data_IF_646424598276
#
_entry.id   IF_646424598276
#
_cell.length_a   1.000
_cell.length_b   1.000
_cell.length_c   1.000
_cell.angle_alpha   90.00
_cell.angle_beta   90.00
_cell.angle_gamma   90.00
#
_symmetry.space_group_name_H-M   'P 1'
#
loop_
_entity.id
_entity.type
_entity.pdbx_description
1 polymer ?
#
# COMPACT_ATOMS: atom_id res chain seq x y z
N UNK A 1 26.98 -12.73 -12.45
CA UNK A 1 26.73 -11.90 -11.40
C UNK A 1 26.77 -12.82 -9.92
N UNK A 2 26.64 -13.86 -9.96
CA UNK A 2 26.93 -14.95 -8.59
C UNK A 2 27.95 -14.02 -7.86
N UNK A 3 29.06 -14.71 -9.04
CA UNK A 3 30.67 -14.56 -7.95
C UNK A 3 31.05 -12.70 -7.34
N UNK A 4 30.09 -11.90 -8.14
CA UNK A 4 30.44 -10.33 -7.67
C UNK A 4 29.49 -10.13 -7.03
N UNK A 5 28.02 -10.46 -7.12
CA UNK A 5 27.06 -9.81 -6.52
C UNK A 5 26.54 -10.86 -5.57
N UNK A 6 27.40 -11.42 -4.90
CA UNK A 6 26.82 -12.70 -4.11
C UNK A 6 25.37 -12.12 -3.26
N UNK A 7 25.46 -11.08 -2.41
CA UNK A 7 24.15 -10.87 -1.58
C UNK A 7 22.89 -10.54 -2.34
N UNK A 8 22.76 -9.51 -3.98
CA UNK A 8 21.44 -9.64 -4.27
C UNK A 8 21.35 -10.68 -5.03
N UNK A 9 22.15 -11.78 -5.24
CA UNK A 9 21.92 -12.96 -5.46
C UNK A 9 21.24 -13.86 -4.81
N UNK A 10 21.78 -14.11 -3.53
CA UNK A 10 20.49 -14.40 -2.61
C UNK A 10 19.50 -13.82 -2.25
N UNK A 11 19.61 -12.53 -2.25
CA UNK A 11 18.13 -12.26 -2.20
C UNK A 11 16.99 -11.98 -3.64
N UNK A 12 17.70 -12.62 -4.78
CA UNK A 12 16.66 -13.08 -5.74
C UNK A 12 16.28 -14.51 -5.88
N UNK A 13 17.12 -15.29 -4.69
CA UNK A 13 16.54 -16.88 -4.19
C UNK A 13 15.01 -16.85 -3.79
N UNK A 14 14.76 -16.12 -3.20
CA UNK A 14 13.34 -15.75 -2.76
C UNK A 14 12.56 -14.78 -3.47
N UNK A 15 12.64 -14.45 -4.53
CA UNK A 15 11.91 -13.88 -5.69
C UNK A 15 11.28 -15.07 -6.53
N UNK A 16 10.12 -14.06 -6.65
CA UNK A 16 9.14 -14.56 -7.15
C UNK A 16 9.20 -14.99 -8.84
N UNK A 17 10.29 -14.06 -9.37
CA UNK A 17 10.72 -14.46 -10.45
C UNK A 17 11.56 -15.82 -10.32
N UNK A 18 12.64 -15.74 -9.63
CA UNK A 18 13.21 -17.45 -9.25
C UNK A 18 12.55 -18.30 -9.09
N UNK A 19 11.01 -18.67 -8.61
CA UNK A 19 10.48 -19.10 -7.97
C UNK A 19 9.53 -19.75 -9.68
N UNK A 20 9.72 -18.73 -10.34
CA UNK A 20 8.45 -19.08 -11.62
C UNK A 20 10.08 -19.93 -12.57
N UNK A 21 11.41 -19.30 -12.45
CA UNK A 21 12.33 -20.21 -13.12
C UNK A 21 12.78 -21.45 -13.02
N UNK A 22 12.46 -21.77 -11.47
CA UNK A 22 12.52 -23.31 -11.17
C UNK A 22 12.08 -24.21 -11.45
N UNK A 23 10.63 -23.48 -11.39
CA UNK A 23 9.28 -24.31 -11.93
C UNK A 23 9.12 -24.57 -13.37
N UNK A 24 9.85 -24.14 -14.30
CA UNK A 24 10.16 -24.24 -15.60
C UNK A 24 9.56 -22.94 -16.35
N UNK A 25 9.46 -22.03 -15.97
CA UNK A 25 8.88 -20.82 -16.80
C UNK A 25 10.15 -20.12 -17.31
N UNK A 26 10.60 -20.27 -18.28
CA UNK A 26 11.84 -20.07 -19.06
C UNK A 26 11.78 -18.13 -19.59
N UNK A 27 10.35 -17.47 -19.46
CA UNK A 27 9.98 -16.15 -19.34
C UNK A 27 10.28 -15.45 -17.72
N UNK A 28 10.48 -15.80 -17.13
CA UNK A 28 10.54 -14.73 -16.24
C UNK A 28 11.73 -14.33 -16.20
N UNK A 29 12.22 -13.39 -15.52
CA UNK A 29 13.14 -12.23 -15.37
C UNK A 29 14.06 -12.72 -14.45
N UNK A 30 15.56 -12.19 -15.59
CA UNK A 30 16.72 -12.50 -15.20
C UNK A 30 17.57 -11.48 -14.68
N UNK A 31 18.41 -11.75 -14.25
CA UNK A 31 19.59 -10.03 -13.92
C UNK A 31 19.43 -9.25 -14.80
N UNK A 32 19.50 -10.00 -16.13
CA UNK A 32 20.20 -8.70 -17.29
C UNK A 32 19.29 -8.75 -18.11
N UNK A 33 17.70 -8.91 -17.57
CA UNK A 33 16.43 -8.13 -17.97
C UNK A 33 16.23 -6.42 -17.55
N UNK A 34 16.73 -6.68 -16.45
CA UNK A 34 16.40 -5.84 -15.31
C UNK A 34 17.81 -4.79 -15.53
N UNK A 35 18.81 -5.24 -15.75
CA UNK A 35 20.12 -4.76 -15.65
C UNK A 35 21.14 -5.18 -16.92
N UNK A 36 20.96 -3.95 -18.13
CA UNK A 36 22.05 -3.80 -19.34
C UNK A 36 23.34 -4.14 -18.76
N UNK A 37 24.07 -5.71 -19.40
CA UNK A 37 25.39 -6.29 -18.35
C UNK A 37 26.26 -5.11 -19.22
N UNK A 38 26.29 -4.50 -20.40
CA UNK A 38 27.01 -3.62 -21.09
C UNK A 38 26.99 -2.12 -20.67
N UNK A 39 26.06 -1.35 -20.34
CA UNK A 39 25.32 -0.23 -20.15
C UNK A 39 25.17 0.06 -18.56
N UNK A 40 25.38 -0.71 -17.58
CA UNK A 40 25.30 -0.34 -16.02
C UNK A 40 25.55 0.98 -15.03
N UNK A 41 24.49 1.11 -15.10
CA UNK A 41 24.84 2.96 -14.34
C UNK A 41 24.02 2.42 -13.26
N UNK A 42 24.79 3.65 -12.13
CA UNK A 42 24.35 3.44 -10.93
C UNK A 42 22.92 3.93 -10.64
N UNK A 43 21.56 3.26 -10.04
CA UNK A 43 20.29 3.98 -10.03
C UNK A 43 20.37 4.42 -8.47
N UNK A 44 21.36 4.09 -7.27
CA UNK A 44 21.37 4.87 -6.12
C UNK A 44 22.73 5.69 -6.00
N UNK A 45 22.41 6.97 -5.07
CA UNK A 45 23.65 7.58 -4.48
C UNK A 45 24.50 6.58 -3.78
N UNK A 46 26.01 6.77 -4.01
CA UNK A 46 26.84 6.28 -3.07
C UNK A 46 27.15 6.31 -1.97
N UNK A 47 26.78 7.46 -1.41
CA UNK A 47 27.15 8.18 -0.55
C UNK A 47 25.79 7.42 0.55
N UNK A 48 24.71 7.86 0.53
CA UNK A 48 23.42 8.02 0.94
C UNK A 48 22.37 6.50 0.79
N UNK A 49 22.90 5.96 -0.60
CA UNK A 49 22.19 4.60 -0.81
C UNK A 49 21.04 5.11 -1.37
N UNK A 50 20.41 6.20 -1.60
CA UNK A 50 19.39 6.58 -1.82
C UNK A 50 18.77 6.61 -3.33
N UNK A 51 18.00 6.48 -4.11
CA UNK A 51 17.59 6.09 -5.35
C UNK A 51 17.56 7.43 -5.89
N UNK A 52 18.84 7.45 -7.03
CA UNK A 52 18.81 8.81 -7.94
C UNK A 52 17.05 9.28 -8.87
N UNK A 53 16.91 10.44 -8.72
CA UNK A 53 15.33 11.09 -9.44
C UNK A 53 15.38 10.24 -10.78
N UNK A 54 16.36 10.10 -11.48
CA UNK A 54 16.15 9.46 -12.72
C UNK A 54 16.51 8.64 -12.48
N UNK A 55 16.71 7.11 -11.68
CA UNK A 55 16.30 6.13 -11.78
C UNK A 55 14.86 5.43 -11.04
N UNK A 56 13.89 6.53 -10.43
CA UNK A 56 12.60 6.22 -10.28
C UNK A 56 11.92 6.42 -11.05
N UNK A 57 12.25 7.28 -12.19
CA UNK A 57 11.80 7.38 -13.76
C UNK A 57 11.49 6.16 -14.21
N UNK A 58 12.72 5.37 -14.34
CA UNK A 58 13.27 4.06 -15.16
C UNK A 58 12.82 2.87 -14.70
N UNK A 59 12.92 2.53 -13.38
CA UNK A 59 12.19 1.35 -12.70
C UNK A 59 11.11 1.13 -13.26
N UNK A 60 9.93 1.80 -13.15
CA UNK A 60 8.42 1.43 -14.10
C UNK A 60 8.68 0.58 -15.14
N UNK A 61 9.43 1.47 -16.09
CA UNK A 61 9.60 1.01 -17.52
C UNK A 61 10.67 0.11 -17.92
N UNK A 62 11.52 -0.44 -16.74
CA UNK A 62 12.26 -1.88 -16.57
C UNK A 62 11.32 -2.80 -16.37
N UNK A 63 10.25 -2.53 -15.34
CA UNK A 63 9.56 -3.52 -15.18
C UNK A 63 8.10 -3.76 -16.68
N UNK A 64 7.76 -2.32 -17.03
CA UNK A 64 7.14 -2.34 -18.06
C UNK A 64 7.14 -3.32 -19.43
N UNK A 65 8.75 -4.39 -19.59
CA UNK A 65 9.06 -4.63 -20.51
C UNK A 65 8.36 -6.08 -20.68
N UNK A 66 7.78 -6.43 -19.68
CA UNK A 66 6.78 -7.70 -19.32
C UNK A 66 5.31 -7.52 -18.68
N UNK A 67 5.60 -6.52 -17.84
CA UNK A 67 4.24 -5.70 -17.04
C UNK A 67 3.80 -4.93 -17.86
N UNK A 68 3.68 -4.46 -18.65
CA UNK A 68 3.08 -3.42 -19.68
C UNK A 68 1.51 -3.20 -18.95
N UNK A 69 0.83 -3.84 -19.35
CA UNK A 69 -0.71 -3.88 -18.51
C UNK A 69 -0.78 -3.22 -17.06
N UNK A 70 0.18 -3.85 -16.45
CA UNK A 70 0.07 -3.42 -15.38
C UNK A 70 1.31 -1.71 -14.77
N UNK A 71 1.92 -1.18 -15.95
CA UNK A 71 2.71 0.06 -15.73
C UNK A 71 1.85 0.95 -16.66
N UNK A 72 0.68 0.49 -17.10
CA UNK A 72 -0.58 1.37 -17.74
C UNK A 72 -1.36 1.93 -16.47
N UNK A 73 -1.99 0.55 -16.01
CA UNK A 73 -2.92 1.45 -14.69
C UNK A 73 -1.66 2.00 -13.62
N UNK A 74 -0.70 2.06 -13.23
CA UNK A 74 0.06 2.50 -12.71
C UNK A 74 0.39 3.94 -12.99
N UNK A 75 1.18 4.02 -13.84
CA UNK A 75 0.94 5.66 -14.94
C UNK A 75 -0.31 6.31 -14.87
N UNK A 76 -1.60 5.76 -14.74
CA UNK A 76 -2.78 6.47 -14.91
C UNK A 76 -3.03 6.75 -13.16
N UNK A 77 -2.47 5.99 -12.45
CA UNK A 77 -2.65 6.36 -10.83
C UNK A 77 -2.46 7.68 -10.30
N UNK A 78 -3.00 7.75 -9.09
CA UNK A 78 -2.50 8.87 -8.70
C UNK A 78 -0.65 9.04 -7.97
N UNK A 79 0.02 7.54 -7.86
CA UNK A 79 0.89 7.92 -7.47
C UNK A 79 1.99 7.80 -8.75
N UNK A 80 1.96 7.07 -10.03
CA UNK A 80 1.98 7.35 -11.27
C UNK A 80 2.27 8.30 -12.00
N UNK A 81 0.92 9.02 -11.86
CA UNK A 81 1.17 10.52 -12.82
C UNK A 81 1.83 11.70 -11.98
N UNK A 82 1.92 11.27 -10.66
CA UNK A 82 2.80 12.31 -9.94
C UNK A 82 4.08 12.00 -10.14
N UNK A 83 4.69 10.64 -10.67
CA UNK A 83 5.71 10.51 -10.92
C UNK A 83 6.08 11.18 -12.25
N UNK A 84 5.42 10.71 -13.07
CA UNK A 84 5.78 10.70 -14.76
C UNK A 84 5.63 12.13 -14.84
N UNK A 85 4.50 12.95 -14.81
CA UNK A 85 3.93 13.80 -15.13
C UNK A 85 4.71 15.08 -14.70
N UNK A 86 4.38 14.67 -13.17
CA UNK A 86 4.89 15.96 -12.10
C UNK A 86 6.78 15.77 -11.57
N UNK A 87 7.11 14.92 -11.83
CA UNK A 87 8.31 14.35 -11.53
C UNK A 87 8.75 14.53 -10.42
N UNK A 88 7.91 14.03 -9.44
CA UNK A 88 7.41 13.81 -7.81
C UNK A 88 8.10 12.84 -7.35
N UNK A 89 9.30 12.83 -6.50
CA UNK A 89 10.39 11.94 -6.38
C UNK A 89 9.80 11.28 -4.84
N UNK A 90 8.94 10.92 -4.08
CA UNK A 90 8.09 11.17 -2.85
C UNK A 90 7.29 9.74 -3.01
N UNK A 91 6.41 9.78 -4.39
CA UNK A 91 6.15 8.79 -4.58
C UNK A 91 6.69 7.65 -4.55
N UNK A 92 5.74 6.60 -4.67
CA UNK A 92 5.90 4.92 -4.77
C UNK A 92 6.22 4.62 -6.26
N UNK A 93 7.03 3.68 -6.70
CA UNK A 93 7.55 2.65 -7.90
C UNK A 93 6.89 1.26 -7.18
N UNK A 94 7.53 0.61 -8.76
CA UNK A 94 6.85 -1.07 -8.59
C UNK A 94 8.05 -1.36 -7.22
N UNK A 95 9.51 -1.04 -7.07
CA UNK A 95 9.97 -1.49 -6.01
C UNK A 95 9.54 -1.33 -4.47
N UNK A 96 8.98 -0.11 -4.46
CA UNK A 96 8.45 0.00 -3.21
C UNK A 96 7.88 -0.29 -2.64
N UNK A 97 6.67 -1.56 -3.09
CA UNK A 97 6.12 -2.38 -2.68
C UNK A 97 6.30 -3.39 -3.15
N UNK A 98 6.85 -4.02 -4.29
CA UNK A 98 6.71 -5.41 -4.70
C UNK A 98 8.73 -5.76 -3.78
N UNK A 99 9.52 -5.08 -3.39
CA UNK A 99 10.90 -5.06 -3.16
C UNK A 99 11.93 -4.84 -4.56
N UNK A 100 13.31 -5.40 -4.25
CA UNK A 100 14.09 -4.87 -5.53
C UNK A 100 14.78 -6.23 -5.92
N UNK A 101 15.53 -6.86 -5.45
CA UNK A 101 15.79 -8.01 -5.81
C UNK A 101 14.96 -9.84 -5.26
N UNK A 102 14.65 -9.26 -4.05
CA UNK A 102 13.57 -9.85 -3.55
C UNK A 102 11.92 -10.06 -3.56
N UNK A 103 11.83 -10.02 -4.76
CA UNK A 103 10.44 -9.48 -5.22
C UNK A 103 9.67 -10.63 -4.36
N UNK A 104 8.29 -9.89 -3.80
CA UNK A 104 7.60 -10.92 -3.26
C UNK A 104 5.86 -11.35 -3.97
N UNK A 105 6.01 -12.54 -3.90
CA UNK A 105 4.66 -13.17 -4.76
C UNK A 105 3.19 -11.86 -4.03
N UNK A 106 2.95 -11.13 -5.06
CA UNK A 106 1.44 -10.19 -4.23
C UNK A 106 0.02 -11.18 -4.53
N UNK A 107 0.33 -12.37 -4.75
CA UNK A 107 -1.44 -13.43 -4.87
C UNK A 107 -1.26 -13.95 -3.09
N UNK A 108 0.10 -14.06 -2.39
CA UNK A 108 -0.12 -14.64 -0.99
C UNK A 108 -1.09 -13.95 -0.28
N UNK A 109 -1.28 -14.71 0.43
CA UNK A 109 -2.12 -14.34 2.01
C UNK A 109 -1.33 -13.51 2.91
N UNK A 110 0.13 -13.31 3.07
CA UNK A 110 1.04 -13.40 3.82
C UNK A 110 1.43 -12.04 3.17
N UNK A 111 1.58 -11.62 1.85
CA UNK A 111 1.25 -10.42 1.05
C UNK A 111 0.22 -9.29 1.07
N UNK A 112 -0.73 -10.22 1.09
CA UNK A 112 -1.73 -9.22 1.56
C UNK A 112 -2.12 -8.94 3.09
N UNK A 113 -2.39 -9.64 4.04
CA UNK A 113 -2.20 -9.22 5.15
C UNK A 113 -1.08 -8.23 5.03
N UNK A 114 0.20 -8.06 4.83
CA UNK A 114 1.27 -7.31 5.36
C UNK A 114 1.07 -5.73 4.25
N UNK A 115 -0.14 -5.57 3.50
CA UNK A 115 -0.77 -4.67 3.14
C UNK A 115 -0.45 -3.28 3.71
N UNK A 116 -1.17 -3.30 4.87
CA UNK A 116 -1.95 -1.60 5.62
C UNK A 116 -0.11 -1.62 5.78
N UNK A 117 0.92 -2.28 6.24
CA UNK A 117 2.30 -1.58 6.73
C UNK A 117 2.95 -1.17 5.60
N UNK A 118 2.42 -2.07 4.32
CA UNK A 118 3.33 -1.44 3.02
C UNK A 118 3.03 0.20 2.97
N UNK A 119 1.64 0.43 2.89
CA UNK A 119 1.01 2.02 2.87
C UNK A 119 1.91 2.14 3.47
N UNK A 120 1.85 2.23 5.09
CA UNK A 120 2.01 2.89 6.00
C UNK A 120 3.42 3.59 6.15
N UNK A 121 4.43 3.16 5.54
CA UNK A 121 5.52 3.08 5.07
C UNK A 121 5.68 5.00 4.61
N UNK A 122 4.67 4.78 4.06
CA UNK A 122 4.87 6.39 3.22
C UNK A 122 3.53 6.97 3.94
N UNK A 123 2.11 7.09 4.30
CA UNK A 123 1.07 7.27 4.52
C UNK A 123 1.45 7.87 6.34
N UNK A 124 2.08 6.98 7.06
CA UNK A 124 2.66 7.95 8.44
C UNK A 124 3.80 8.68 8.49
N UNK A 125 4.44 8.78 7.12
CA UNK A 125 5.62 9.84 7.59
C UNK A 125 4.92 10.91 7.23
N UNK A 126 4.86 12.36 8.28
CA UNK A 126 4.64 13.30 8.26
C UNK A 126 5.60 13.90 7.28
N UNK A 127 6.48 14.06 7.21
CA UNK A 127 7.34 15.34 6.22
C UNK A 127 7.01 14.61 5.10
N UNK A 128 6.85 13.54 4.53
CA UNK A 128 6.19 13.31 3.06
C UNK A 128 4.38 13.33 2.80
N UNK A 129 3.42 13.33 3.90
CA UNK A 129 2.03 13.45 3.52
C UNK A 129 2.02 14.70 3.83
N UNK A 130 2.40 15.46 4.83
CA UNK A 130 2.44 17.36 4.99
C UNK A 130 2.09 18.24 3.50
N UNK A 131 2.82 17.58 2.51
CA UNK A 131 2.83 18.20 1.30
C UNK A 131 1.73 18.08 1.00
N UNK A 132 0.99 16.81 1.13
CA UNK A 132 -0.77 16.82 0.47
C UNK A 132 -1.48 16.94 0.94
N UNK A 133 -1.21 17.26 2.23
CA UNK A 133 -2.35 17.42 3.24
C UNK A 133 -3.14 16.57 3.65
N UNK A 134 -2.15 15.41 3.56
CA UNK A 134 -2.98 14.25 4.00
C UNK A 134 -2.76 13.79 5.69
N UNK A 135 -3.48 13.19 6.38
CA UNK A 135 -3.90 12.61 7.41
C UNK A 135 -2.39 11.76 7.72
N UNK A 136 -1.43 12.01 8.66
CA UNK A 136 -0.86 10.61 8.89
C UNK A 136 -1.75 9.45 9.90
N UNK A 137 -2.66 9.84 10.63
CA UNK A 137 -3.05 9.03 11.15
C UNK A 137 -4.07 7.65 10.95
N UNK A 138 -3.74 7.51 9.71
CA UNK A 138 -4.67 6.68 8.71
C UNK A 138 -4.27 5.16 9.04
N UNK A 139 -3.22 4.55 9.21
CA UNK A 139 -2.87 3.49 9.95
C UNK A 139 -3.40 3.04 11.00
N UNK A 140 -3.13 4.23 11.94
CA UNK A 140 -3.92 3.84 13.76
C UNK A 140 -5.69 4.13 13.42
N UNK A 141 -6.12 4.59 12.64
CA UNK A 141 -7.72 4.96 12.23
C UNK A 141 -8.29 3.45 11.69
N UNK A 142 -7.55 2.74 11.28
CA UNK A 142 -7.74 1.72 10.21
C UNK A 142 -7.85 0.13 11.26
N UNK A 143 -6.50 0.27 12.43
CA UNK A 143 -6.36 -0.80 12.95
C UNK A 143 -7.17 -0.53 14.62
N UNK A 144 -7.70 0.54 14.30
CA UNK A 144 -8.62 0.55 15.49
C UNK A 144 -9.78 0.07 14.97
N UNK A 145 -10.33 0.00 13.82
CA UNK A 145 -11.42 -0.40 13.63
C UNK A 145 -11.31 -1.82 13.49
N UNK A 146 -12.49 -2.54 13.45
CA UNK A 146 -12.81 -4.10 13.47
C UNK A 146 -11.99 -4.71 12.41
N UNK A 147 -12.01 -4.64 11.16
CA UNK A 147 -11.49 -4.77 10.05
C UNK A 147 -9.92 -4.93 9.85
N UNK A 148 -9.18 -3.38 10.45
CA UNK A 148 -7.66 -3.39 10.66
C UNK A 148 -7.19 -4.09 11.59
N UNK A 149 -8.25 -3.78 12.76
CA UNK A 149 -7.69 -5.30 13.98
C UNK A 149 -7.66 -6.29 13.71
N UNK A 150 -8.45 -6.71 12.86
CA UNK A 150 -8.06 -8.49 12.52
C UNK A 150 -7.05 -8.60 11.65
N UNK A 151 -7.21 -7.99 10.83
CA UNK A 151 -5.95 -8.12 9.74
C UNK A 151 -4.58 -7.98 10.53
N UNK A 152 -4.35 -7.05 11.28
CA UNK A 152 -3.16 -7.01 11.57
C UNK A 152 -3.19 -8.11 13.06
N UNK A 153 -3.93 -8.87 13.62
CA UNK A 153 -4.11 -10.15 14.29
C UNK A 153 -3.62 -11.11 13.36
N UNK A 154 -3.96 -10.71 12.12
CA UNK A 154 -3.70 -12.19 10.70
C UNK A 154 -2.41 -12.20 10.81
N UNK A 155 -1.88 -10.92 10.28
CA UNK A 155 -0.46 -10.40 10.03
C UNK A 155 0.94 -10.68 11.06
N UNK A 156 0.62 -11.02 12.13
CA UNK A 156 1.51 -11.08 13.29
C UNK A 156 1.11 -12.27 13.42
N UNK A 157 -0.14 -12.97 13.42
CA UNK A 157 0.26 -14.72 14.19
C UNK A 157 -0.08 -15.15 13.02
N UNK A 158 -0.35 -15.27 12.28
CA UNK A 158 -0.74 -16.15 11.10
C UNK A 158 -0.44 -15.61 9.61
N UNK A 159 0.09 -14.98 9.43
CA UNK A 159 0.60 -14.43 8.15
C UNK A 159 -0.20 -15.34 6.69
N UNK A 160 0.04 -16.05 6.35
CA UNK A 160 -0.25 -17.02 5.35
C UNK A 160 -1.72 -17.41 5.36
N UNK A 161 -2.40 -17.00 6.32
CA UNK A 161 -3.99 -17.32 6.84
C UNK A 161 -5.01 -16.37 5.30
N UNK A 162 -5.96 -16.34 5.44
CA UNK A 162 -6.43 -15.88 4.22
C UNK A 162 -7.51 -15.01 5.45
N UNK A 163 -7.83 -13.76 5.52
CA UNK A 163 -8.42 -12.91 5.69
C UNK A 163 -9.81 -12.53 4.97
N UNK A 164 -10.80 -12.59 5.68
CA UNK A 164 -12.18 -12.07 4.89
C UNK A 164 -12.07 -10.72 5.02
N UNK A 165 -11.22 -10.02 5.83
CA UNK A 165 -11.70 -8.41 6.11
C UNK A 165 -10.70 -7.40 5.25
N UNK A 166 -11.12 -6.16 4.73
CA UNK A 166 -10.41 -5.79 3.55
C UNK A 166 -9.20 -5.16 4.02
N UNK A 167 -8.37 -5.09 3.07
CA UNK A 167 -7.45 -4.53 3.36
C UNK A 167 -6.88 -3.26 2.38
N UNK A 168 -6.27 -1.90 2.79
CA UNK A 168 -6.09 -0.49 1.55
C UNK A 168 -6.45 -1.41 0.33
N UNK A 169 -5.99 -1.90 -0.07
CA UNK A 169 -6.02 -2.34 -1.36
C UNK A 169 -7.28 -2.73 -2.31
N UNK A 170 -8.09 -3.25 -0.93
CA UNK A 170 -9.43 -3.52 -1.76
C UNK A 170 -10.68 -2.35 -2.06
N UNK A 171 -10.51 -1.41 -1.36
CA UNK A 171 -10.95 0.29 -1.39
C UNK A 171 -10.25 0.76 -2.42
N UNK A 172 -9.16 1.24 -1.78
CA UNK A 172 -8.16 1.96 -2.85
C UNK A 172 -7.96 1.42 -4.17
N UNK A 173 -7.68 0.41 -4.72
CA UNK A 173 -7.27 -0.16 -5.99
C UNK A 173 -5.45 -1.03 -5.41
N UNK A 174 -5.17 -1.47 -6.26
CA UNK A 174 -3.72 -1.90 -6.72
C UNK A 174 -2.95 -0.58 -7.13
N UNK A 175 -2.89 -0.98 -8.23
CA UNK A 175 -2.30 -0.09 -9.26
C UNK A 175 -2.84 1.08 -9.65
N UNK A 176 -3.94 1.08 -9.78
CA UNK A 176 -4.84 2.05 -10.38
C UNK A 176 -5.65 2.85 -9.36
N UNK A 177 -4.20 3.13 -8.70
CA UNK A 177 -5.06 3.91 -7.11
C UNK A 177 -5.48 5.71 -7.66
N UNK A 178 -6.64 5.99 -7.35
CA UNK A 178 -6.93 7.39 -7.43
C UNK A 178 -7.52 8.06 -6.53
N UNK A 179 -7.21 9.25 -6.57
CA UNK A 179 -7.67 10.61 -5.57
C UNK A 179 -8.47 10.22 -4.67
N UNK A 180 -8.90 10.31 -3.22
CA UNK A 180 -10.24 10.36 -2.91
C UNK A 180 -11.19 11.04 -3.27
N UNK A 181 -11.16 12.07 -4.09
CA UNK A 181 -12.27 12.80 -4.83
C UNK A 181 -12.40 13.35 -6.23
N UNK A 182 -11.75 12.18 -6.70
CA UNK A 182 -11.88 10.97 -8.37
C UNK A 182 -13.40 11.18 -8.43
N UNK A 183 -14.27 11.70 -9.26
CA UNK A 183 -15.35 11.47 -9.51
C UNK A 183 -16.04 10.37 -9.84
N UNK A 184 -14.88 9.30 -10.77
CA UNK A 184 -15.73 8.21 -11.07
C UNK A 184 -14.99 6.85 -10.29
N UNK A 185 -14.09 7.29 -9.75
CA UNK A 185 -13.12 5.96 -8.58
C UNK A 185 -13.05 6.40 -6.94
N UNK A 186 -13.35 7.78 -6.99
CA UNK A 186 -12.33 8.03 -5.97
C UNK A 186 -13.62 7.58 -4.20
N UNK A 187 -13.16 7.14 -3.30
CA UNK A 187 -13.98 6.59 -2.25
C UNK A 187 -14.23 7.76 -1.38
N UNK A 188 -13.90 9.30 -1.44
CA UNK A 188 -14.72 10.03 -0.64
C UNK A 188 -16.51 10.25 -1.08
N UNK A 189 -16.98 9.67 -2.28
CA UNK A 189 -17.81 9.80 -2.54
C UNK A 189 -18.92 8.30 -2.11
N UNK A 190 -19.83 8.42 -1.50
CA UNK A 190 -20.47 7.87 -0.90
C UNK A 190 -21.34 6.34 -1.87
N UNK A 191 -21.29 6.54 -3.07
CA UNK A 191 -21.75 5.82 -4.08
C UNK A 191 -20.46 4.82 -4.47
N UNK A 192 -19.42 5.56 -4.66
CA UNK A 192 -18.74 4.64 -5.05
C UNK A 192 -17.75 3.65 -3.69
N UNK A 193 -17.95 4.24 -2.49
CA UNK A 193 -17.73 3.64 -1.16
C UNK A 193 -18.53 2.39 -1.31
N UNK A 194 -20.09 2.83 -1.23
CA UNK A 194 -20.79 1.54 -1.18
C UNK A 194 -20.40 0.27 -2.25
N UNK A 195 -20.28 0.54 -3.48
CA UNK A 195 -19.92 -0.06 -4.44
C UNK A 195 -18.26 -1.69 -3.54
N UNK A 196 -17.71 -0.67 -2.97
CA UNK A 196 -16.59 -1.51 -2.60
C UNK A 196 -17.15 -2.34 -1.39
N UNK A 197 -18.20 -1.25 -0.05
CA UNK A 197 -18.77 -2.16 0.90
C UNK A 197 -19.55 -3.71 0.50
N UNK A 198 -20.16 -3.35 -0.59
CA UNK A 198 -21.56 -4.46 -1.23
C UNK A 198 -20.33 -5.87 -1.56
N UNK A 199 -19.17 -5.78 -1.88
CA UNK A 199 -18.37 -6.94 -2.04
C UNK A 199 -18.26 -7.59 -0.95
N UNK A 200 -18.64 -7.41 -0.01
CA UNK A 200 -18.37 -8.04 1.50
C UNK A 200 -19.96 -7.97 2.01
N UNK A 201 -20.34 -6.94 1.97
CA UNK A 201 -21.79 -7.05 2.75
C UNK A 201 -22.78 -6.62 1.17
N UNK A 202 -23.25 -7.77 0.99
CA UNK A 202 -24.39 -7.47 -0.12
C UNK A 202 -25.84 -6.66 0.21
N UNK A 203 -26.37 -6.46 1.54
CA UNK A 203 -27.14 -5.96 1.96
C UNK A 203 -27.27 -4.30 1.91
N UNK A 204 -25.21 -3.71 1.80
CA UNK A 204 -25.32 -2.37 2.31
C UNK A 204 -25.79 -1.09 1.45
N UNK A 205 -26.18 -0.11 2.08
CA UNK A 205 -27.29 0.67 1.41
C UNK A 205 -26.55 2.17 2.08
N UNK A 206 -26.73 2.71 1.04
CA UNK A 206 -26.28 4.46 1.29
C UNK A 206 -25.99 4.68 2.59
N UNK A 207 -27.12 4.56 3.18
CA UNK A 207 -27.98 5.16 4.70
C UNK A 207 -27.64 4.39 5.32
N UNK A 208 -26.91 3.05 5.28
CA UNK A 208 -26.92 2.05 6.78
C UNK A 208 -25.54 1.99 6.80
N UNK A 209 -24.62 2.05 5.68
CA UNK A 209 -22.97 1.52 5.98
C UNK A 209 -22.24 2.29 5.65
N UNK A 210 -22.06 3.14 4.76
CA UNK A 210 -21.54 4.19 4.48
C UNK A 210 -21.70 5.73 5.49
N UNK A 211 -22.31 5.51 6.28
CA UNK A 211 -22.65 6.73 7.26
C UNK A 211 -22.35 6.24 8.49
N UNK A 212 -21.65 4.78 8.88
CA UNK A 212 -21.67 4.76 9.72
C UNK A 212 -19.71 4.04 9.77
N UNK A 213 -19.15 4.53 8.48
CA UNK A 213 -17.72 4.35 8.25
C UNK A 213 -17.08 5.41 8.67
N UNK A 214 -15.98 5.14 9.87
CA UNK A 214 -15.24 6.12 10.21
C UNK A 214 -13.92 5.80 10.33
N UNK A 215 -13.36 4.65 9.68
CA UNK A 215 -11.96 4.69 8.85
C UNK A 215 -11.13 5.61 8.17
N UNK A 216 -9.91 5.98 8.56
CA UNK A 216 -9.58 7.32 8.48
C UNK A 216 -10.11 8.64 8.71
N UNK A 217 -10.96 8.53 9.33
CA UNK A 217 -11.86 9.85 10.09
C UNK A 217 -11.48 9.83 11.70
N UNK A 218 -10.73 10.86 12.08
CA UNK A 218 -10.82 10.81 13.67
C UNK A 218 -12.48 11.64 13.98
N UNK A 219 -12.95 10.77 15.16
CA UNK A 219 -14.01 11.87 15.60
C UNK A 219 -13.56 13.00 16.07
N UNK A 220 -14.37 14.23 15.37
CA UNK A 220 -14.35 15.71 15.75
C UNK A 220 -15.61 16.27 16.08
N UNK A 221 -15.77 17.08 16.87
CA UNK A 221 -16.96 17.64 16.92
C UNK A 221 -18.38 18.04 15.15
N UNK A 222 -17.29 18.13 14.37
CA UNK A 222 -17.75 18.85 13.19
C UNK A 222 -18.20 17.66 12.65
N UNK A 223 -17.24 16.71 12.70
CA UNK A 223 -17.10 15.40 11.84
C UNK A 223 -18.08 14.19 11.76
N UNK A 224 -17.77 13.57 13.41
CA UNK A 224 -18.76 12.86 14.22
C UNK A 224 -18.57 12.91 15.40
N UNK A 225 -20.05 13.95 15.55
CA UNK A 225 -19.94 14.65 17.17
C UNK A 225 -20.25 13.66 17.98
N UNK A 226 -21.49 12.21 17.54
CA UNK A 226 -21.99 11.57 18.19
C UNK A 226 -21.24 10.40 18.85
N UNK A 227 -19.99 10.42 18.09
CA UNK A 227 -18.84 9.40 18.28
C UNK A 227 -17.98 9.95 18.82
N UNK A 228 -17.34 11.45 18.72
CA UNK A 228 -16.48 12.29 20.02
C UNK A 228 -16.93 12.68 21.20
N UNK A 229 -18.23 12.71 21.21
CA UNK A 229 -18.82 12.65 22.80
C UNK A 229 -18.18 11.42 23.63
N UNK A 230 -18.61 9.87 22.53
CA UNK A 230 -18.96 8.98 23.21
C UNK A 230 -17.36 8.71 23.23
N UNK A 231 -16.08 8.23 22.36
CA UNK A 231 -14.90 8.66 22.86
C UNK A 231 -14.63 9.58 23.78
N UNK A 232 -14.80 11.03 24.44
CA UNK A 232 -14.25 11.87 25.10
C UNK A 232 -15.13 10.94 26.68
N UNK A 233 -16.29 10.58 26.54
CA UNK A 233 -17.06 10.40 27.36
C UNK A 233 -16.25 8.92 28.31
N UNK A 234 -15.68 8.02 27.20
CA UNK A 234 -14.72 6.62 27.39
C UNK A 234 -13.44 6.92 28.15
N UNK A 235 -12.91 8.09 27.42
CA UNK A 235 -12.01 9.20 27.71
C UNK A 235 -11.64 9.64 29.07
N UNK A 236 -12.66 9.77 29.97
CA UNK A 236 -12.91 10.41 31.25
C UNK A 236 -13.08 9.55 32.41
N UNK A 237 -14.22 9.09 31.97
CA UNK A 237 -14.98 8.26 32.64
C UNK A 237 -14.57 7.03 32.94
N UNK A 238 -13.43 6.06 32.13
CA UNK A 238 -12.56 4.72 32.50
C UNK A 238 -11.44 5.04 33.52
N UNK A 239 -10.82 5.86 33.44
CA UNK A 239 -9.54 6.78 34.41
C UNK A 239 -10.33 6.82 35.74
N UNK A 240 -11.36 7.55 35.72
CA UNK A 240 -11.98 7.58 36.66
C UNK A 240 -12.58 6.25 37.90
N UNK A 241 -13.02 5.82 36.95
CA UNK A 241 -13.36 4.12 37.52
C UNK A 241 -12.32 3.36 38.09
N UNK A 242 -11.89 3.37 36.82
CA UNK A 242 -10.70 2.39 37.38
C UNK A 242 -9.32 3.00 38.49
N UNK A 243 -9.36 4.30 38.33
CA UNK A 243 -8.22 5.36 39.66
C UNK A 243 -9.07 5.37 40.62
N UNK A 244 -10.20 5.22 40.80
CA UNK A 244 -11.38 5.42 42.03
C UNK A 244 -11.42 4.24 42.63
N UNK A 245 -11.03 2.78 42.48
CA UNK A 245 -10.84 1.79 42.79
C UNK A 245 -9.74 1.58 43.95
#
# INVERSE_FOLDING_TARGET
>A
CQQCHAEQYQKVLDSVHQTALAAGNTNAAVCTDCHNPHTQTRLTNKDTGELLLGAKLVIPQTCAKCHSTIYEEYKSSVHGSALTNEGNQYVPTCIDCHGVHNIQNPTTNSFRNSTPGLCANCHTNETIMKQYGISTNVLNSYVSDFHGTTVKMFEESYPDQPTNKPVCTDCHGVHNIMKPDDPEAGIAFKSNLLVKCQQCHPDATTETFTDSWLSHYEPSPQVFPAAYCASLFYKLFMPAVLGGM
#
